data_IF_761598448743
#
_entry.id   IF_761598448743
#
_cell.length_a   1.000
_cell.length_b   1.000
_cell.length_c   1.000
_cell.angle_alpha   90.00
_cell.angle_beta   90.00
_cell.angle_gamma   90.00
#
_symmetry.space_group_name_H-M   'P 1'
#
loop_
_entity.id
_entity.type
_entity.pdbx_description
1 polymer ?
#
# COMPACT_ATOMS: atom_id res chain seq x y z
N UNK A 1 23.48 -13.76 -8.42
CA UNK A 1 21.73 -13.55 -7.97
C UNK A 1 21.76 -13.58 -6.64
N UNK A 2 21.21 -11.99 -6.19
CA UNK A 2 20.89 -12.20 -4.65
C UNK A 2 20.38 -12.97 -3.71
N UNK A 3 21.11 -13.09 -2.65
CA UNK A 3 20.15 -14.06 -1.82
C UNK A 3 18.70 -14.02 -1.51
N UNK A 4 18.62 -12.87 -1.41
CA UNK A 4 17.33 -11.84 -1.38
C UNK A 4 16.65 -12.48 -2.51
N UNK A 5 16.90 -11.67 -3.73
CA UNK A 5 16.07 -12.10 -5.21
C UNK A 5 16.00 -12.98 -5.53
N UNK A 6 16.82 -14.12 -5.10
CA UNK A 6 15.94 -15.65 -5.32
C UNK A 6 15.15 -16.10 -4.01
N UNK A 7 14.89 -15.31 -2.67
CA UNK A 7 14.09 -16.09 -2.38
C UNK A 7 12.66 -15.58 -2.41
N UNK A 8 12.72 -14.41 -2.93
CA UNK A 8 11.68 -13.47 -3.40
C UNK A 8 11.48 -14.63 -4.62
N UNK A 9 11.81 -15.22 -5.67
CA UNK A 9 11.13 -15.41 -6.53
C UNK A 9 10.84 -17.30 -6.15
N UNK A 10 11.47 -17.46 -5.40
CA UNK A 10 11.00 -19.04 -4.77
C UNK A 10 9.25 -18.77 -4.01
N UNK A 11 9.50 -17.73 -3.04
CA UNK A 11 7.98 -17.59 -2.56
C UNK A 11 6.89 -17.60 -3.61
N UNK A 12 7.32 -16.07 -4.66
CA UNK A 12 6.39 -16.06 -5.30
C UNK A 12 6.32 -17.45 -5.86
N UNK A 13 6.77 -18.63 -6.59
CA UNK A 13 6.88 -19.54 -7.36
C UNK A 13 5.91 -20.47 -6.18
N UNK A 14 5.91 -20.86 -5.09
CA UNK A 14 5.25 -21.19 -3.86
C UNK A 14 4.07 -20.69 -3.62
N UNK A 15 3.82 -18.80 -4.21
CA UNK A 15 2.71 -18.45 -4.18
C UNK A 15 2.02 -18.88 -5.18
N UNK A 16 2.43 -18.84 -6.05
CA UNK A 16 1.93 -19.78 -7.18
C UNK A 16 1.25 -20.88 -7.13
N UNK A 17 1.56 -21.88 -6.56
CA UNK A 17 1.20 -23.13 -6.26
C UNK A 17 -0.02 -23.25 -4.69
N UNK A 18 0.50 -22.39 -4.01
CA UNK A 18 -1.02 -22.26 -3.22
C UNK A 18 -2.23 -21.53 -3.68
N UNK A 19 -1.85 -20.88 -4.78
CA UNK A 19 -3.22 -20.25 -5.54
C UNK A 19 -3.91 -21.24 -6.17
N UNK A 20 -3.13 -21.98 -7.13
CA UNK A 20 -3.48 -23.31 -7.33
C UNK A 20 -3.98 -23.72 -6.99
N UNK A 21 -3.72 -24.53 -5.84
CA UNK A 21 -4.64 -25.42 -4.52
C UNK A 21 -5.41 -24.76 -3.87
N UNK A 22 -5.75 -23.72 -4.17
CA UNK A 22 -7.11 -23.07 -3.17
C UNK A 22 -8.21 -22.90 -4.80
N UNK A 23 -7.68 -22.71 -5.45
CA UNK A 23 -8.54 -22.78 -6.80
C UNK A 23 -9.09 -23.98 -6.79
N UNK A 24 -8.10 -25.56 -7.15
CA UNK A 24 -8.68 -26.60 -7.08
C UNK A 24 -9.63 -26.83 -5.57
N UNK A 25 -9.12 -26.80 -4.72
CA UNK A 25 -10.32 -26.69 -3.37
C UNK A 25 -11.55 -26.52 -3.54
N UNK A 26 -11.43 -24.94 -4.01
CA UNK A 26 -12.96 -24.53 -4.31
C UNK A 26 -13.71 -25.12 -5.87
N UNK A 27 -13.03 -25.09 -6.75
CA UNK A 27 -13.57 -26.46 -7.82
C UNK A 27 -13.88 -27.45 -7.65
N UNK A 28 -13.28 -28.43 -6.54
CA UNK A 28 -13.58 -29.38 -6.14
C UNK A 28 -14.75 -29.83 -4.68
N UNK A 29 -14.85 -28.48 -4.63
CA UNK A 29 -16.06 -28.39 -3.39
C UNK A 29 -17.92 -28.60 -4.27
N UNK A 30 -17.69 -28.82 -5.89
CA UNK A 30 -18.71 -28.81 -6.52
C UNK A 30 -19.78 -27.72 -6.35
N UNK A 31 -19.20 -26.76 -5.75
CA UNK A 31 -20.54 -25.37 -5.72
C UNK A 31 -20.28 -24.22 -6.65
N UNK A 32 -18.98 -24.35 -7.65
CA UNK A 32 -18.57 -24.07 -8.65
C UNK A 32 -17.45 -23.06 -8.26
N UNK A 33 -16.38 -22.34 -8.96
CA UNK A 33 -15.08 -22.04 -9.07
C UNK A 33 -14.63 -20.83 -8.91
N UNK A 34 -13.79 -19.94 -8.95
CA UNK A 34 -13.16 -18.63 -8.75
C UNK A 34 -13.77 -17.92 -9.87
N UNK A 35 -14.00 -17.03 -9.78
CA UNK A 35 -14.68 -16.15 -11.14
C UNK A 35 -13.61 -16.23 -12.09
N UNK A 36 -12.53 -15.82 -11.98
CA UNK A 36 -11.47 -16.02 -12.99
C UNK A 36 -11.26 -17.38 -13.56
N UNK A 37 -11.31 -18.32 -13.61
CA UNK A 37 -11.21 -19.65 -13.77
C UNK A 37 -12.51 -20.22 -14.02
N UNK A 38 -13.44 -19.71 -13.62
CA UNK A 38 -14.92 -20.23 -14.27
C UNK A 38 -14.92 -20.21 -15.75
N UNK A 39 -14.37 -19.76 -16.58
CA UNK A 39 -14.15 -19.92 -17.72
C UNK A 39 -13.95 -21.02 -18.52
N UNK A 40 -12.54 -20.79 -17.69
CA UNK A 40 -11.37 -22.43 -17.99
C UNK A 40 -12.05 -23.39 -17.36
N UNK A 41 -12.75 -23.97 -16.33
CA UNK A 41 -13.69 -24.87 -16.08
C UNK A 41 -14.61 -25.24 -16.86
N UNK A 42 -15.33 -24.40 -16.85
CA UNK A 42 -17.05 -24.87 -17.95
C UNK A 42 -15.95 -25.51 -19.05
N UNK A 43 -14.70 -24.75 -19.81
CA UNK A 43 -14.52 -25.02 -20.98
C UNK A 43 -13.31 -26.33 -20.73
N UNK A 44 -13.31 -27.09 -20.13
CA UNK A 44 -12.70 -28.63 -19.88
C UNK A 44 -13.69 -29.18 -19.61
N UNK A 45 -15.19 -28.93 -19.05
CA UNK A 45 -16.46 -30.21 -19.22
C UNK A 45 -16.44 -30.63 -20.64
N UNK A 46 -16.45 -29.72 -21.47
CA UNK A 46 -17.14 -30.41 -22.79
C UNK A 46 -15.91 -30.17 -24.27
N UNK A 47 -14.49 -30.44 -23.47
CA UNK A 47 -13.10 -30.01 -24.25
C UNK A 47 -12.27 -31.46 -23.60
N UNK A 48 -11.70 -32.25 -24.75
CA UNK A 48 -10.36 -32.80 -24.54
C UNK A 48 -9.01 -32.13 -23.33
N UNK A 49 -9.05 -30.97 -23.20
CA UNK A 49 -7.97 -29.97 -22.50
C UNK A 49 -8.72 -29.74 -21.25
N UNK A 50 -7.43 -29.88 -20.28
CA UNK A 50 -7.90 -30.32 -18.91
C UNK A 50 -8.00 -28.75 -18.35
N UNK A 51 -8.59 -28.28 -16.99
CA UNK A 51 -8.59 -27.16 -16.43
C UNK A 51 -7.40 -26.24 -16.56
N UNK A 52 -6.51 -26.99 -16.50
CA UNK A 52 -5.05 -26.22 -16.17
C UNK A 52 -4.07 -25.86 -17.95
N UNK A 53 -4.35 -26.58 -18.48
CA UNK A 53 -4.36 -26.03 -19.84
C UNK A 53 -5.39 -24.81 -20.67
N UNK A 54 -6.23 -25.24 -20.59
CA UNK A 54 -7.48 -24.07 -20.29
C UNK A 54 -6.85 -22.54 -19.63
N UNK A 55 -6.11 -22.89 -18.63
CA UNK A 55 -5.93 -21.31 -17.90
C UNK A 55 -4.71 -21.02 -18.43
N UNK A 56 -3.57 -21.96 -18.75
CA UNK A 56 -2.32 -21.37 -19.48
C UNK A 56 -3.25 -20.81 -21.37
N UNK A 57 -4.13 -21.44 -21.92
CA UNK A 57 -4.45 -20.68 -23.28
C UNK A 57 -4.81 -19.12 -22.90
N UNK A 58 -6.10 -19.29 -22.00
CA UNK A 58 -6.79 -17.99 -21.63
C UNK A 58 -5.57 -17.19 -21.63
N UNK A 59 -4.87 -17.14 -20.19
CA UNK A 59 -3.56 -16.22 -19.44
C UNK A 59 -3.00 -15.88 -21.03
N UNK A 60 -2.53 -16.59 -21.64
CA UNK A 60 -1.50 -16.19 -23.12
C UNK A 60 -2.53 -15.46 -23.83
N UNK A 61 -4.17 -15.82 -23.71
CA UNK A 61 -4.70 -14.71 -24.60
C UNK A 61 -4.95 -13.16 -23.89
N UNK A 62 -5.03 -13.49 -22.99
CA UNK A 62 -5.13 -12.34 -22.20
C UNK A 62 -3.74 -11.26 -22.64
N UNK A 63 -2.32 -12.03 -22.17
CA UNK A 63 -1.04 -11.42 -22.79
C UNK A 63 -1.14 -10.69 -24.17
N UNK A 64 -2.26 -11.41 -24.96
CA UNK A 64 -1.57 -11.16 -26.20
C UNK A 64 -2.88 -10.07 -26.35
N UNK A 65 -3.90 -10.05 -25.20
CA UNK A 65 -4.61 -8.80 -25.48
C UNK A 65 -4.22 -7.16 -24.77
N UNK A 66 -3.10 -7.49 -24.07
CA UNK A 66 -2.20 -6.58 -23.44
C UNK A 66 -2.07 -5.81 -24.25
N UNK A 67 -1.11 -6.33 -25.84
CA UNK A 67 -0.91 -5.61 -27.08
C UNK A 67 -1.81 -4.72 -27.53
N UNK A 68 -3.19 -4.81 -27.58
CA UNK A 68 -4.40 -4.25 -27.90
C UNK A 68 -4.10 -2.60 -27.25
N UNK A 69 -3.91 -2.66 -25.79
CA UNK A 69 -4.02 -1.20 -24.91
C UNK A 69 -3.04 -1.02 -24.39
N UNK A 70 -1.42 -1.24 -24.75
CA UNK A 70 -0.03 -0.69 -24.82
C UNK A 70 -0.06 -0.38 -25.63
N UNK A 71 0.88 1.05 -25.70
CA UNK A 71 1.92 1.47 -26.52
C UNK A 71 3.12 1.22 -26.76
N UNK A 72 3.83 2.00 -27.94
CA UNK A 72 4.98 0.95 -27.87
C UNK A 72 5.82 1.67 -27.01
N UNK A 73 5.84 2.19 -25.66
CA UNK A 73 7.38 2.93 -25.24
C UNK A 73 6.32 2.17 -24.03
N UNK A 74 5.20 1.91 -24.01
CA UNK A 74 4.69 1.09 -22.53
C UNK A 74 5.15 -0.37 -22.48
N UNK A 75 5.38 -1.12 -23.79
CA UNK A 75 5.86 -2.10 -24.20
C UNK A 75 7.84 -2.40 -23.50
N UNK A 76 7.86 -1.10 -24.36
CA UNK A 76 9.49 -0.96 -23.86
C UNK A 76 10.04 -0.88 -22.31
N UNK A 77 9.07 -0.52 -21.76
CA UNK A 77 9.24 0.08 -20.41
C UNK A 77 9.44 -1.05 -19.76
N UNK A 78 8.04 -1.98 -19.83
CA UNK A 78 7.44 -2.52 -18.87
C UNK A 78 7.83 -4.45 -19.44
N UNK A 79 8.43 -4.62 -20.40
CA UNK A 79 8.81 -5.35 -21.08
C UNK A 79 9.26 -6.65 -20.39
N UNK A 80 10.05 -6.51 -18.74
CA UNK A 80 10.46 -7.46 -18.16
C UNK A 80 9.26 -8.02 -17.82
N UNK A 81 8.26 -7.52 -17.30
CA UNK A 81 7.21 -7.65 -16.69
C UNK A 81 6.18 -8.74 -17.83
N UNK A 82 5.94 -8.18 -19.10
CA UNK A 82 4.98 -8.68 -19.98
C UNK A 82 5.58 -10.42 -20.07
N UNK A 83 6.30 -10.41 -20.46
CA UNK A 83 7.98 -11.10 -20.33
C UNK A 83 7.45 -12.68 -19.33
N UNK A 84 7.40 -12.04 -18.45
CA UNK A 84 7.40 -12.99 -17.16
C UNK A 84 6.23 -13.50 -16.97
N UNK A 85 4.82 -12.99 -17.88
CA UNK A 85 3.59 -13.37 -17.29
C UNK A 85 3.29 -15.08 -18.44
N UNK A 86 4.40 -15.45 -19.66
CA UNK A 86 4.38 -16.31 -20.06
C UNK A 86 4.90 -17.34 -18.84
N UNK A 87 5.88 -17.47 -18.51
CA UNK A 87 6.67 -18.63 -17.68
C UNK A 87 5.70 -18.85 -16.48
N UNK A 88 4.76 -17.64 -16.02
CA UNK A 88 3.76 -17.46 -14.79
C UNK A 88 2.61 -18.70 -15.34
N UNK A 89 2.24 -18.56 -16.50
CA UNK A 89 0.89 -18.96 -16.97
C UNK A 89 1.17 -20.44 -17.18
N UNK A 90 2.35 -20.66 -18.07
CA UNK A 90 2.59 -22.01 -17.90
C UNK A 90 2.53 -22.77 -16.62
N UNK A 91 3.80 -22.05 -15.48
CA UNK A 91 3.48 -22.63 -14.14
C UNK A 91 2.20 -22.79 -13.75
N UNK A 92 1.61 -21.94 -13.35
CA UNK A 92 0.24 -22.03 -12.59
C UNK A 92 -0.90 -22.60 -13.30
N UNK A 93 -1.12 -22.77 -14.43
CA UNK A 93 -1.82 -24.22 -14.91
C UNK A 93 -1.09 -25.53 -14.79
N UNK A 94 0.01 -25.63 -14.85
CA UNK A 94 0.53 -26.87 -14.55
C UNK A 94 0.10 -27.03 -13.34
N UNK A 95 0.50 -25.98 -12.33
CA UNK A 95 -0.29 -26.43 -10.94
C UNK A 95 -1.35 -26.52 -10.14
N UNK A 96 -1.85 -26.01 -10.82
CA UNK A 96 -3.66 -26.31 -11.17
C UNK A 96 -4.29 -27.56 -11.50
N UNK A 97 -3.62 -28.32 -12.85
CA UNK A 97 -3.82 -29.47 -13.14
C UNK A 97 -2.91 -30.40 -12.06
N UNK A 98 -2.08 -30.05 -11.13
CA UNK A 98 -0.82 -30.83 -9.98
C UNK A 98 -2.41 -30.88 -8.82
N UNK A 99 -2.47 -29.64 -8.53
CA UNK A 99 -3.30 -29.76 -7.41
C UNK A 99 -4.66 -30.34 -7.25
N UNK A 100 -5.23 -30.27 -8.78
CA UNK A 100 -6.97 -31.09 -9.04
C UNK A 100 -6.36 -32.51 -9.06
N UNK A 101 -5.30 -33.14 -9.49
CA UNK A 101 -4.65 -34.70 -9.55
C UNK A 101 -4.76 -34.64 -7.89
N UNK A 102 -3.62 -34.19 -6.83
CA UNK A 102 -3.51 -33.82 -5.43
C UNK A 102 -5.12 -34.44 -4.56
N UNK A 103 -5.73 -33.30 -5.37
CA UNK A 103 -7.55 -33.83 -4.82
C UNK A 103 -7.94 -34.57 -5.63
N UNK A 104 -7.50 -35.60 -5.72
CA UNK A 104 -8.39 -36.75 -6.25
C UNK A 104 -8.95 -37.50 -5.18
N UNK A 105 -9.26 -37.65 -3.75
CA UNK A 105 -9.63 -38.17 -2.75
C UNK A 105 -10.81 -37.31 -2.29
N UNK A 106 -11.18 -35.76 -3.00
CA UNK A 106 -11.97 -34.83 -2.36
C UNK A 106 -13.29 -34.32 -3.35
N UNK A 107 -14.39 -35.56 -2.88
CA UNK A 107 -15.35 -35.30 -3.44
C UNK A 107 -16.69 -35.40 -2.21
N UNK A 108 -16.47 -34.22 -2.16
CA UNK A 108 -18.32 -34.28 -1.05
C UNK A 108 -19.47 -34.21 -1.29
N UNK A 109 -20.19 -35.33 -0.60
CA UNK A 109 -21.65 -35.54 -1.11
C UNK A 109 -22.52 -34.52 -0.14
N UNK A 110 -22.44 -34.12 0.76
CA UNK A 110 -23.08 -33.38 1.55
C UNK A 110 -23.02 -32.01 1.49
N UNK A 111 -23.99 -31.55 1.42
CA UNK A 111 -24.06 -29.98 0.83
C UNK A 111 -23.13 -29.22 1.97
N UNK A 112 -23.36 -29.38 3.18
CA UNK A 112 -22.61 -28.75 4.49
C UNK A 112 -20.78 -28.57 3.99
N UNK A 113 -20.51 -30.64 3.90
CA UNK A 113 -19.22 -30.13 3.37
C UNK A 113 -18.68 -29.38 1.81
N UNK A 114 -19.42 -29.71 1.08
CA UNK A 114 -18.96 -28.78 0.31
C UNK A 114 -19.01 -26.99 0.60
N UNK A 115 -20.01 -26.61 1.18
CA UNK A 115 -19.95 -25.06 1.83
C UNK A 115 -18.51 -25.52 2.56
N UNK A 116 -18.04 -26.26 3.52
CA UNK A 116 -16.84 -26.06 4.26
C UNK A 116 -15.67 -26.18 3.20
N UNK A 117 -15.80 -26.57 2.59
CA UNK A 117 -14.41 -26.84 1.26
C UNK A 117 -14.78 -25.70 0.86
N UNK A 118 -15.15 -25.15 0.14
CA UNK A 118 -15.43 -23.99 -0.33
C UNK A 118 -14.77 -22.92 0.48
N UNK A 119 -14.66 -23.08 1.84
CA UNK A 119 -14.39 -21.76 2.90
C UNK A 119 -13.23 -22.09 2.96
N UNK A 120 -12.95 -23.19 3.27
CA UNK A 120 -11.03 -23.51 3.30
C UNK A 120 -10.37 -23.55 2.05
N UNK A 121 -11.06 -23.55 0.80
CA UNK A 121 -10.50 -23.25 -0.57
C UNK A 121 -10.23 -21.66 -0.91
N UNK A 122 -11.65 -21.23 -0.01
CA UNK A 122 -11.24 -19.68 -0.18
C UNK A 122 -9.92 -18.67 0.79
N UNK A 123 -9.81 -19.52 1.97
CA UNK A 123 -9.19 -19.30 2.83
C UNK A 123 -7.52 -19.43 2.29
N UNK A 124 -7.40 -20.92 1.61
CA UNK A 124 -5.58 -21.05 1.23
C UNK A 124 -5.95 -20.51 -0.25
N UNK A 125 -6.45 -20.29 -1.34
CA UNK A 125 -6.52 -19.13 -2.18
C UNK A 125 -6.02 -17.55 -1.74
N UNK A 126 -6.65 -17.30 -0.56
CA UNK A 126 -6.34 -15.74 0.11
C UNK A 126 -4.66 -15.53 0.88
N UNK A 127 -4.71 -16.90 1.44
CA UNK A 127 -3.53 -16.77 1.66
C UNK A 127 -2.23 -16.82 0.37
N UNK A 128 -2.30 -17.54 -0.81
CA UNK A 128 -1.76 -17.06 -1.46
C UNK A 128 -1.48 -16.23 -2.81
N UNK A 129 -2.86 -15.34 -2.53
CA UNK A 129 -3.11 -13.71 -3.11
C UNK A 129 -2.17 -13.19 -2.21
N UNK A 130 -2.39 -13.07 -1.08
CA UNK A 130 -1.55 -12.26 -0.14
C UNK A 130 0.05 -12.21 0.17
N UNK A 131 0.52 -13.81 -0.16
CA UNK A 131 1.75 -14.12 -0.25
C UNK A 131 2.45 -13.49 -1.01
N UNK A 132 1.52 -13.86 -3.09
CA UNK A 132 1.92 -13.36 -3.91
C UNK A 132 2.59 -11.79 -4.03
N UNK A 133 1.01 -10.81 -3.16
CA UNK A 133 1.34 -9.72 -3.78
C UNK A 133 2.23 -8.84 -2.56
N UNK A 134 2.84 -9.68 -1.37
CA UNK A 134 3.85 -9.59 -0.51
C UNK A 134 5.28 -9.59 -1.02
N UNK A 135 5.16 -10.25 -2.33
CA UNK A 135 6.48 -11.06 -2.67
C UNK A 135 7.12 -10.15 -3.56
N UNK A 136 6.02 -9.20 -4.27
CA UNK A 136 5.76 -8.04 -5.28
C UNK A 136 7.32 -8.32 -6.29
N UNK A 137 6.83 -9.87 -7.47
CA UNK A 137 8.32 -10.33 -8.25
C UNK A 137 7.16 -9.80 -9.47
N UNK A 138 6.47 -10.37 -9.62
CA UNK A 138 5.06 -10.31 -11.19
C UNK A 138 3.71 -9.95 -10.83
N UNK A 139 2.48 -9.82 -11.39
CA UNK A 139 1.46 -9.85 -11.73
C UNK A 139 1.37 -10.97 -12.51
N UNK A 140 -0.12 -11.77 -12.37
CA UNK A 140 -1.03 -12.60 -12.92
C UNK A 140 -1.42 -12.22 -14.49
N UNK A 141 -1.25 -12.69 -15.08
CA UNK A 141 -1.67 -12.55 -16.61
C UNK A 141 -3.13 -11.38 -16.82
N UNK A 142 -4.23 -12.22 -15.91
CA UNK A 142 -5.56 -11.77 -16.32
C UNK A 142 -5.66 -10.61 -14.93
N UNK A 143 -4.72 -10.42 -13.72
CA UNK A 143 -4.58 -9.08 -12.80
C UNK A 143 -3.67 -8.13 -13.79
N UNK A 144 -2.69 -8.17 -14.73
CA UNK A 144 -2.12 -7.78 -15.31
C UNK A 144 -2.76 -6.80 -16.53
N UNK A 145 -3.66 -7.35 -17.40
CA UNK A 145 -4.57 -6.80 -18.66
C UNK A 145 -5.62 -5.97 -17.65
N UNK A 146 -6.15 -6.21 -16.20
CA UNK A 146 -7.10 -5.14 -15.79
C UNK A 146 -6.26 -3.84 -15.43
N UNK A 147 -4.97 -4.00 -15.14
CA UNK A 147 -4.31 -2.78 -14.74
C UNK A 147 -4.17 -1.80 -16.12
N UNK A 148 -3.49 -2.57 -17.05
CA UNK A 148 -2.92 -1.99 -18.54
C UNK A 148 -4.65 -1.25 -18.85
N UNK A 149 -5.62 -1.85 -18.87
CA UNK A 149 -6.77 -1.43 -19.50
C UNK A 149 -6.85 -0.49 -18.16
N UNK A 150 -6.75 -0.30 -16.72
CA UNK A 150 -6.57 1.09 -15.96
C UNK A 150 -6.28 2.58 -16.08
N UNK A 151 -4.86 2.03 -16.48
CA UNK A 151 -4.13 2.96 -17.10
C UNK A 151 -4.28 3.54 -18.33
N UNK A 152 -5.21 3.00 -19.37
CA UNK A 152 -4.96 3.59 -21.27
C UNK A 152 -6.82 4.10 -20.27
N UNK A 153 -7.36 3.86 -19.60
CA UNK A 153 -8.88 4.40 -19.62
C UNK A 153 -8.98 5.29 -18.33
N UNK A 154 -8.29 5.58 -17.71
CA UNK A 154 -7.83 5.99 -16.21
C UNK A 154 -8.95 6.13 -15.31
N UNK A 155 -9.26 4.51 -15.39
CA UNK A 155 -10.65 3.74 -14.53
C UNK A 155 -9.78 3.06 -13.20
N UNK A 156 -10.65 3.05 -12.11
CA UNK A 156 -10.70 2.35 -10.87
C UNK A 156 -9.98 1.09 -10.99
N UNK A 157 -8.93 0.89 -10.15
CA UNK A 157 -8.63 -0.92 -10.87
C UNK A 157 -9.48 -1.93 -10.08
N UNK A 158 -10.23 -1.57 -9.02
CA UNK A 158 -11.20 -2.24 -8.24
C UNK A 158 -12.39 -2.64 -9.25
N UNK A 159 -13.05 -1.71 -9.46
CA UNK A 159 -14.32 -1.69 -10.17
C UNK A 159 -13.93 -2.08 -11.73
N UNK A 160 -12.91 -2.05 -12.06
CA UNK A 160 -12.49 -2.35 -13.62
C UNK A 160 -12.04 -3.59 -13.21
N UNK A 161 -11.46 -4.26 -12.23
CA UNK A 161 -11.61 -5.62 -12.11
C UNK A 161 -12.54 -6.75 -11.16
N UNK A 162 -13.71 -5.49 -10.59
CA UNK A 162 -14.84 -6.76 -10.79
C UNK A 162 -16.06 -6.64 -12.10
N UNK A 163 -15.00 -5.65 -12.88
CA UNK A 163 -16.48 -5.96 -14.20
C UNK A 163 -15.71 -7.12 -14.90
N UNK A 164 -14.14 -6.85 -15.37
CA UNK A 164 -13.75 -7.75 -15.73
C UNK A 164 -14.25 -9.72 -15.03
N UNK A 165 -14.18 -10.00 -14.13
CA UNK A 165 -14.31 -10.92 -13.00
C UNK A 165 -15.91 -11.18 -13.92
N UNK A 166 -16.79 -10.41 -13.68
CA UNK A 166 -18.35 -10.58 -13.61
C UNK A 166 -18.07 -10.67 -15.44
N UNK A 167 -17.45 -10.49 -16.31
CA UNK A 167 -17.40 -10.91 -17.94
C UNK A 167 -17.10 -12.11 -17.82
N UNK A 168 -16.02 -12.67 -17.29
CA UNK A 168 -15.71 -13.79 -17.53
C UNK A 168 -16.83 -14.85 -16.65
N UNK A 169 -17.16 -14.40 -15.88
CA UNK A 169 -18.70 -15.27 -15.22
C UNK A 169 -19.86 -15.50 -15.70
N UNK A 170 -19.84 -14.32 -16.49
CA UNK A 170 -20.77 -14.23 -17.34
C UNK A 170 -20.62 -15.45 -18.89
N UNK A 171 -19.78 -15.68 -19.41
CA UNK A 171 -19.19 -16.04 -20.07
C UNK A 171 -19.31 -17.27 -20.04
N UNK A 172 -18.33 -17.71 -18.89
CA UNK A 172 -18.81 -19.31 -18.56
C UNK A 172 -20.15 -19.66 -18.49
N UNK A 173 -21.31 -18.89 -17.92
CA UNK A 173 -22.52 -18.97 -17.83
C UNK A 173 -22.95 -19.56 -19.33
N UNK A 174 -22.31 -18.38 -20.68
CA UNK A 174 -23.38 -18.99 -21.67
C UNK A 174 -22.11 -19.70 -22.72
N UNK A 175 -21.22 -19.87 -22.37
CA UNK A 175 -20.56 -21.05 -22.93
C UNK A 175 -20.98 -22.47 -22.39
N UNK A 176 -21.74 -22.54 -20.88
CA UNK A 176 -22.34 -23.78 -20.11
C UNK A 176 -23.49 -23.99 -20.99
N UNK A 177 -24.14 -22.86 -21.15
CA UNK A 177 -25.76 -22.74 -21.67
C UNK A 177 -25.43 -23.30 -23.01
N UNK A 178 -24.82 -22.96 -23.97
CA UNK A 178 -24.73 -23.31 -25.21
C UNK A 178 -23.99 -24.82 -25.87
N UNK A 179 -23.09 -24.90 -25.02
CA UNK A 179 -22.93 -26.23 -25.49
C UNK A 179 -23.17 -27.42 -24.32
N UNK A 180 -23.77 -27.05 -23.15
CA UNK A 180 -24.41 -28.00 -22.48
C UNK A 180 -25.65 -28.20 -21.85
N UNK A 181 -26.53 -27.19 -22.25
CA UNK A 181 -27.77 -27.15 -22.08
C UNK A 181 -28.50 -26.76 -20.74
N UNK A 182 -27.30 -26.44 -20.19
CA UNK A 182 -27.37 -26.15 -18.99
C UNK A 182 -26.40 -25.39 -18.06
N UNK A 183 -26.74 -24.75 -16.87
CA UNK A 183 -25.36 -23.61 -16.02
C UNK A 183 -24.62 -24.93 -14.82
N UNK A 184 -23.83 -25.20 -15.77
CA UNK A 184 -22.66 -26.09 -15.02
C UNK A 184 -21.36 -25.30 -14.63
N UNK A 185 -21.26 -25.93 -13.71
CA UNK A 185 -19.47 -24.81 -13.50
C UNK A 185 -19.24 -23.93 -12.43
N UNK A 186 -20.57 -22.83 -12.56
CA UNK A 186 -20.88 -21.56 -12.41
C UNK A 186 -22.10 -21.91 -11.32
N UNK A 187 -21.89 -21.61 -9.91
CA UNK A 187 -23.21 -21.93 -8.94
C UNK A 187 -22.86 -20.62 -7.87
N UNK A 188 -23.58 -20.89 -7.14
CA UNK A 188 -23.51 -19.83 -5.94
C UNK A 188 -22.50 -19.69 -5.00
N UNK A 189 -20.76 -21.30 -5.15
CA UNK A 189 -19.77 -20.86 -4.55
C UNK A 189 -18.82 -20.19 -5.18
N UNK A 190 -19.31 -19.60 -6.70
CA UNK A 190 -18.24 -18.34 -7.31
C UNK A 190 -18.88 -17.20 -7.12
N UNK A 191 -20.23 -16.93 -6.60
CA UNK A 191 -20.56 -15.61 -5.60
C UNK A 191 -19.66 -15.72 -4.19
N UNK A 192 -19.78 -16.66 -3.65
CA UNK A 192 -19.29 -16.81 -2.26
C UNK A 192 -17.96 -16.53 -2.35
N UNK A 193 -16.96 -17.23 -3.05
CA UNK A 193 -15.87 -17.09 -3.25
C UNK A 193 -15.31 -15.74 -3.81
N UNK A 194 -15.44 -15.06 -4.96
CA UNK A 194 -16.02 -13.54 -5.29
C UNK A 194 -16.09 -12.50 -3.68
N UNK A 195 -16.85 -12.90 -2.85
CA UNK A 195 -16.87 -11.79 -2.18
C UNK A 195 -16.16 -11.70 -1.18
N UNK A 196 -16.03 -13.46 -0.75
CA UNK A 196 -15.20 -13.68 0.44
C UNK A 196 -13.78 -13.30 0.62
N UNK A 197 -13.12 -13.50 -0.75
CA UNK A 197 -11.77 -14.11 -0.87
C UNK A 197 -10.97 -12.86 -0.81
N UNK A 198 -11.37 -11.28 -0.95
CA UNK A 198 -10.99 -9.75 -0.89
C UNK A 198 -11.10 -9.50 0.39
N UNK A 199 -11.94 -10.09 1.48
CA UNK A 199 -11.41 -9.55 2.60
C UNK A 199 -11.20 -10.55 3.35
N UNK A 200 -10.70 -12.04 3.15
CA UNK A 200 -9.98 -12.76 3.95
C UNK A 200 -8.30 -12.23 3.43
N UNK A 201 -7.99 -12.43 2.16
CA UNK A 201 -7.01 -11.39 1.65
C UNK A 201 -6.25 -10.34 2.67
N UNK A 202 -7.58 -9.32 2.96
CA UNK A 202 -6.99 -8.28 4.05
C UNK A 202 -6.89 -8.69 5.38
N UNK A 203 -7.48 -9.79 5.61
CA UNK A 203 -7.63 -10.06 7.12
C UNK A 203 -5.95 -11.03 7.69
N UNK A 204 -5.40 -11.53 6.63
CA UNK A 204 -4.08 -12.57 6.35
C UNK A 204 -2.81 -11.62 6.32
N UNK A 205 -3.06 -10.45 5.23
CA UNK A 205 -2.18 -9.61 4.90
C UNK A 205 -1.41 -9.12 6.07
N UNK A 206 -1.55 -9.33 7.53
CA UNK A 206 -0.86 -8.51 8.43
C UNK A 206 0.05 -9.29 8.91
N UNK A 207 -0.26 -10.74 9.13
CA UNK A 207 0.53 -11.87 9.65
C UNK A 207 1.71 -12.17 8.38
N UNK A 208 1.43 -12.30 7.87
CA UNK A 208 2.66 -11.97 6.39
C UNK A 208 3.85 -10.91 6.33
N UNK A 209 3.31 -9.65 7.24
CA UNK A 209 4.48 -9.18 7.78
C UNK A 209 6.12 -9.37 8.30
N UNK A 210 5.76 -10.45 8.94
CA UNK A 210 7.06 -11.36 9.67
C UNK A 210 7.66 -12.19 8.48
N UNK A 211 7.27 -12.07 7.71
CA UNK A 211 8.22 -12.41 6.35
C UNK A 211 9.10 -11.34 5.55
N UNK A 212 9.01 -10.38 6.20
CA UNK A 212 9.84 -8.92 5.30
C UNK A 212 11.17 -9.43 5.69
N UNK A 213 11.25 -9.95 6.77
CA UNK A 213 12.46 -9.94 7.16
C UNK A 213 13.47 -11.03 6.39
N UNK A 214 12.59 -11.89 5.67
CA UNK A 214 13.48 -12.96 5.16
C UNK A 214 13.79 -12.65 3.99
N UNK A 215 12.32 -11.66 2.97
CA UNK A 215 12.97 -11.75 1.72
C UNK A 215 13.73 -10.12 1.55
N UNK A 216 14.19 -9.67 2.72
CA UNK A 216 14.88 -8.66 2.90
C UNK A 216 14.20 -7.54 2.50
N UNK A 217 12.93 -7.06 2.63
CA UNK A 217 12.09 -6.00 2.39
C UNK A 217 12.00 -5.07 3.72
N UNK A 218 12.58 -5.82 5.03
CA UNK A 218 12.96 -5.36 6.17
C UNK A 218 14.32 -4.28 5.80
N UNK A 219 15.06 -4.51 5.33
CA UNK A 219 16.24 -3.86 5.22
C UNK A 219 15.96 -2.56 4.08
N UNK A 220 15.19 -2.88 3.55
CA UNK A 220 14.62 -1.21 2.38
C UNK A 220 14.10 -0.34 2.92
N UNK A 221 13.91 -0.53 4.36
CA UNK A 221 12.91 0.24 5.05
C UNK A 221 14.14 1.42 5.99
N UNK A 222 15.66 0.49 6.12
CA UNK A 222 16.43 1.50 6.71
C UNK A 222 17.48 1.64 5.35
N UNK A 223 17.95 1.60 4.30
CA UNK A 223 19.00 1.93 3.22
C UNK A 223 18.90 2.24 2.12
N UNK A 224 17.14 2.74 1.89
CA UNK A 224 16.90 3.14 0.45
C UNK A 224 16.55 5.08 0.68
N UNK A 225 17.40 5.54 1.76
CA UNK A 225 16.68 7.23 2.03
C UNK A 225 18.14 7.65 0.75
N UNK A 226 17.15 8.35 -0.64
CA UNK A 226 17.97 8.98 -0.96
C UNK A 226 18.21 10.21 0.04
N UNK A 227 19.33 10.56 0.53
CA UNK A 227 19.68 11.55 1.74
C UNK A 227 18.95 12.47 1.13
N UNK A 228 18.15 12.95 2.05
CA UNK A 228 17.99 14.50 2.31
C UNK A 228 19.28 14.99 2.44
N UNK A 229 19.04 16.46 0.83
CA UNK A 229 20.33 16.97 1.06
C UNK A 229 21.64 17.64 2.43
N UNK A 230 22.41 17.01 2.39
CA UNK A 230 23.25 17.66 4.20
C UNK A 230 23.12 19.08 4.62
N UNK A 231 21.29 19.25 4.38
CA UNK A 231 21.38 20.85 4.82
C UNK A 231 21.99 21.12 6.32
N UNK A 232 22.64 22.26 6.01
CA UNK A 232 23.58 22.68 7.05
C UNK A 232 22.72 23.69 7.75
N UNK A 233 21.38 23.90 7.57
CA UNK A 233 20.20 24.38 8.38
C UNK A 233 19.59 23.20 9.52
N UNK A 234 19.70 24.28 10.65
CA UNK A 234 18.46 22.83 11.79
C UNK A 234 17.28 23.36 11.75
N UNK A 235 16.02 22.46 11.43
CA UNK A 235 14.81 22.35 11.12
C UNK A 235 14.09 22.10 12.21
N UNK A 236 13.48 22.50 12.51
CA UNK A 236 12.39 22.18 13.82
C UNK A 236 10.89 21.19 13.03
N UNK A 237 10.74 20.19 13.74
CA UNK A 237 9.52 19.34 13.29
C UNK A 237 8.21 19.23 14.27
N UNK A 238 7.15 19.21 14.14
CA UNK A 238 6.03 19.60 15.18
C UNK A 238 5.04 18.52 15.04
N UNK A 239 5.36 17.07 15.22
CA UNK A 239 4.04 16.48 15.34
C UNK A 239 3.38 16.79 16.58
N UNK A 240 1.58 16.62 16.53
CA UNK A 240 1.20 16.94 17.57
C UNK A 240 -0.45 16.23 17.80
N UNK A 241 -1.07 16.26 18.71
CA UNK A 241 -2.35 15.78 19.09
C UNK A 241 -3.12 17.31 19.04
N UNK A 242 -4.65 16.59 18.28
CA UNK A 242 -5.29 17.74 18.46
C UNK A 242 -5.86 18.15 19.89
N UNK A 243 -6.29 19.69 19.90
CA UNK A 243 -6.31 20.25 21.40
C UNK A 243 -4.79 20.59 22.18
N UNK A 244 -3.57 20.30 21.95
CA UNK A 244 -2.42 19.91 22.44
C UNK A 244 -1.87 21.87 21.99
N UNK A 245 -2.42 22.80 21.38
CA UNK A 245 -1.74 23.93 21.17
C UNK A 245 -0.65 23.79 20.51
N UNK A 246 0.18 22.66 19.89
CA UNK A 246 1.06 22.33 19.19
C UNK A 246 1.47 23.15 18.01
N UNK A 247 0.52 23.42 17.26
CA UNK A 247 0.47 24.47 16.21
C UNK A 247 0.73 25.99 16.83
N UNK A 248 0.33 26.30 18.20
CA UNK A 248 0.28 27.73 18.62
C UNK A 248 1.99 27.74 18.78
N UNK A 249 2.35 26.36 19.75
CA UNK A 249 4.04 26.55 19.88
C UNK A 249 4.77 26.85 19.23
N UNK A 250 4.57 26.47 17.52
CA UNK A 250 5.33 26.58 16.48
C UNK A 250 5.23 27.70 16.40
N UNK A 251 4.00 28.55 16.20
CA UNK A 251 4.06 30.20 15.89
C UNK A 251 4.68 31.19 16.95
N UNK A 252 4.93 30.92 18.24
CA UNK A 252 5.78 31.38 19.13
C UNK A 252 7.11 30.80 19.14
N UNK A 253 7.42 29.83 18.86
CA UNK A 253 8.68 29.61 17.98
C UNK A 253 9.08 30.46 16.90
N UNK A 254 8.83 30.24 16.21
CA UNK A 254 9.08 31.06 14.83
C UNK A 254 8.93 32.64 14.79
N UNK A 255 8.49 33.02 15.49
CA UNK A 255 8.36 34.43 16.33
C UNK A 255 9.63 34.80 17.03
N UNK A 256 9.80 33.65 17.91
CA UNK A 256 11.27 33.71 18.91
C UNK A 256 12.48 33.69 18.29
N UNK A 257 12.55 32.58 17.40
CA UNK A 257 13.74 32.03 16.60
C UNK A 257 14.04 33.22 15.77
N UNK A 258 12.93 34.05 14.75
CA UNK A 258 12.59 34.39 13.67
C UNK A 258 12.77 33.74 12.66
N UNK A 259 12.27 32.42 12.50
CA UNK A 259 12.05 31.24 11.44
C UNK A 259 10.42 31.08 10.78
N UNK A 260 10.93 31.10 9.23
CA UNK A 260 9.45 31.14 8.72
C UNK A 260 8.96 29.20 9.09
N UNK A 261 7.76 29.98 9.69
CA UNK A 261 6.74 28.65 10.01
C UNK A 261 6.06 27.96 8.82
N UNK A 262 6.06 26.62 8.73
CA UNK A 262 5.44 25.90 7.43
C UNK A 262 4.32 25.09 7.80
N UNK A 263 2.91 25.13 8.02
CA UNK A 263 2.12 24.24 8.33
C UNK A 263 1.23 23.64 7.20
N UNK A 264 0.40 22.76 7.55
CA UNK A 264 -0.50 21.67 6.72
C UNK A 264 -0.67 22.54 5.47
N UNK A 265 -1.32 23.68 5.71
CA UNK A 265 -2.33 24.47 4.93
C UNK A 265 -0.91 24.75 3.45
N UNK A 266 -0.68 25.63 3.94
CA UNK A 266 0.97 26.49 2.92
C UNK A 266 1.62 25.02 2.17
N UNK A 267 2.03 24.05 2.81
CA UNK A 267 2.42 22.85 1.83
C UNK A 267 1.73 22.20 1.24
N UNK A 268 0.19 22.20 1.68
CA UNK A 268 -0.73 21.28 1.11
C UNK A 268 -0.41 22.59 -0.46
N UNK A 269 -0.86 23.67 -0.49
CA UNK A 269 -1.27 24.65 -1.60
C UNK A 269 0.40 24.95 -2.54
N UNK A 270 0.98 24.97 -1.71
CA UNK A 270 2.64 24.67 -2.17
C UNK A 270 2.72 23.19 -3.39
N UNK A 271 1.69 22.08 -3.06
CA UNK A 271 2.04 20.89 -3.28
C UNK A 271 1.44 20.73 -4.60
N UNK A 272 -0.15 21.35 -4.37
CA UNK A 272 -0.90 21.52 -5.44
C UNK A 272 -0.19 22.18 -6.69
N UNK A 273 0.17 23.41 -6.61
CA UNK A 273 1.07 24.41 -7.42
C UNK A 273 2.43 23.85 -8.06
N UNK A 274 2.89 22.46 -7.23
CA UNK A 274 3.78 22.20 -7.80
C UNK A 274 4.28 21.57 -9.17
N UNK A 275 2.65 20.79 -10.19
CA UNK A 275 2.69 20.39 -11.02
C UNK A 275 2.76 19.00 -11.03
N UNK A 276 3.14 18.25 -9.88
CA UNK A 276 3.12 17.00 -9.26
C UNK A 276 1.80 16.08 -9.84
N UNK A 277 1.74 15.66 -11.14
CA UNK A 277 0.87 14.38 -10.96
C UNK A 277 1.16 13.17 -11.16
N UNK A 278 0.49 11.72 -11.53
CA UNK A 278 0.35 10.76 -11.07
C UNK A 278 1.56 10.55 -12.08
N UNK A 279 1.23 11.49 -13.66
CA UNK A 279 2.21 10.83 -14.64
C UNK A 279 3.51 11.49 -14.55
N UNK A 280 4.30 12.40 -13.82
CA UNK A 280 5.32 13.27 -13.69
C UNK A 280 5.62 12.36 -12.15
N UNK A 281 5.01 11.79 -11.71
CA UNK A 281 5.86 10.74 -10.73
C UNK A 281 6.21 9.48 -11.18
N UNK A 282 5.69 8.73 -12.05
CA UNK A 282 5.75 7.59 -12.89
C UNK A 282 6.74 7.67 -14.11
N UNK A 283 6.61 9.11 -14.31
CA UNK A 283 8.10 9.62 -15.50
C UNK A 283 9.62 9.51 -14.60
N UNK A 284 9.37 10.89 -13.49
CA UNK A 284 10.53 10.52 -12.69
C UNK A 284 10.89 9.22 -11.62
N UNK A 285 10.21 8.24 -11.72
CA UNK A 285 10.42 6.98 -10.74
C UNK A 285 11.42 6.77 -10.80
N UNK A 286 12.76 7.04 -11.94
CA UNK A 286 14.27 6.69 -11.39
C UNK A 286 14.52 7.94 -10.80
N UNK A 287 14.50 8.73 -10.50
CA UNK A 287 14.84 10.38 -10.06
C UNK A 287 14.03 10.43 -8.61
N UNK A 288 13.40 9.63 -8.45
CA UNK A 288 12.18 9.69 -6.93
C UNK A 288 12.92 8.96 -5.91
N UNK A 289 13.58 9.45 -4.59
CA UNK A 289 14.04 8.65 -3.74
C UNK A 289 13.33 7.10 -3.55
N UNK A 290 13.89 6.16 -3.38
CA UNK A 290 14.03 4.53 -3.40
C UNK A 290 12.89 4.68 -2.11
N UNK A 291 12.26 5.80 -1.36
CA UNK A 291 11.94 5.89 -0.07
C UNK A 291 10.52 6.07 -0.40
N UNK A 292 10.43 7.11 -1.10
CA UNK A 292 9.21 8.11 -2.16
C UNK A 292 8.53 6.52 -2.51
N UNK A 293 9.19 6.25 -3.29
CA UNK A 293 8.50 4.56 -4.25
C UNK A 293 8.04 3.91 -3.39
N UNK A 294 9.14 3.49 -2.18
CA UNK A 294 8.85 2.61 -0.73
C UNK A 294 7.26 3.21 0.16
N UNK A 295 7.45 4.46 0.04
CA UNK A 295 6.10 5.12 0.90
C UNK A 295 4.91 4.50 0.09
N UNK A 296 4.95 5.10 -1.26
CA UNK A 296 3.58 4.87 -2.28
C UNK A 296 3.54 2.82 -2.45
N UNK A 297 4.62 2.30 -2.24
CA UNK A 297 4.65 0.93 -2.55
C UNK A 297 4.59 0.20 -1.58
N UNK A 298 4.45 0.18 -0.17
CA UNK A 298 4.78 -0.03 0.98
C UNK A 298 3.06 0.44 1.86
N UNK A 299 2.92 1.12 1.65
CA UNK A 299 1.08 1.43 2.29
C UNK A 299 0.09 0.33 2.17
N UNK A 300 0.56 -0.65 1.31
CA UNK A 300 -0.48 -1.94 1.40
C UNK A 300 -0.95 -1.52 0.08
N UNK A 301 -0.69 -0.66 -1.31
CA UNK A 301 -0.94 -0.99 -2.50
C UNK A 301 -1.61 -2.18 -2.55
N UNK A 302 -2.72 -2.99 -2.48
CA UNK A 302 -3.74 -4.06 -2.82
C UNK A 302 -2.96 -3.99 -4.62
N UNK A 303 -2.93 -5.18 -5.09
CA UNK A 303 -2.29 -5.40 -6.23
C UNK A 303 -3.02 -4.37 -7.42
N UNK A 304 -2.11 -3.73 -8.22
CA UNK A 304 -2.84 -3.27 -9.82
C UNK A 304 -3.51 -1.76 -9.56
N UNK A 305 -3.56 -0.94 -8.21
CA UNK A 305 -4.40 0.15 -7.88
C UNK A 305 -3.11 1.13 -8.87
N UNK A 306 -3.71 2.15 -9.33
CA UNK A 306 -2.21 3.30 -9.55
C UNK A 306 -2.39 4.10 -8.52
N UNK A 307 -1.44 5.21 -8.31
CA UNK A 307 -1.14 6.04 -7.66
C UNK A 307 -3.03 6.51 -6.98
N UNK A 308 -2.81 6.33 -6.19
CA UNK A 308 -4.31 7.39 -5.46
C UNK A 308 -4.06 9.15 -5.55
N UNK A 309 -4.99 9.86 -5.56
CA UNK A 309 -5.12 11.21 -5.32
C UNK A 309 -4.16 11.45 -4.08
N UNK A 310 -4.09 10.55 -2.90
CA UNK A 310 -3.80 11.12 -1.65
C UNK A 310 -2.05 10.27 -1.73
N UNK A 311 -1.71 9.40 -2.44
CA UNK A 311 -0.24 8.92 -2.56
C UNK A 311 0.25 10.32 -3.36
N UNK A 312 -0.20 10.76 -4.48
CA UNK A 312 0.49 11.58 -5.59
C UNK A 312 0.56 13.27 -4.84
N UNK A 313 -0.58 13.21 -4.00
CA UNK A 313 -0.48 14.48 -2.61
C UNK A 313 0.98 14.28 -1.60
N UNK A 314 0.60 12.94 -0.84
CA UNK A 314 1.42 12.59 -0.12
C UNK A 314 3.35 12.95 -0.52
N UNK A 315 3.47 12.14 -2.06
CA UNK A 315 4.92 12.80 -2.68
C UNK A 315 5.22 14.15 -2.76
N UNK A 316 4.16 14.67 -3.28
CA UNK A 316 4.67 16.36 -4.08
C UNK A 316 4.56 16.90 -2.18
N UNK A 317 3.85 16.70 -1.41
CA UNK A 317 3.84 17.48 -0.39
C UNK A 317 5.18 17.15 0.67
N UNK A 318 5.61 15.99 0.43
CA UNK A 318 7.19 15.43 0.91
C UNK A 318 8.30 16.21 0.08
N UNK A 319 7.88 16.12 -1.01
CA UNK A 319 9.21 16.89 -1.76
C UNK A 319 9.40 18.19 -1.46
N UNK A 320 7.96 18.72 -1.05
CA UNK A 320 8.26 20.73 -0.74
C UNK A 320 8.93 20.12 0.91
N UNK A 321 8.64 19.39 1.26
CA UNK A 321 8.86 19.34 2.91
C UNK A 321 10.72 19.09 2.63
N UNK A 322 10.89 18.64 1.60
CA UNK A 322 12.53 18.50 1.25
C UNK A 322 12.82 19.31 1.03
N UNK A 323 12.41 20.56 0.66
CA UNK A 323 12.82 21.54 -0.69
C UNK A 323 12.95 22.87 0.76
N UNK A 324 11.69 22.79 1.16
CA UNK A 324 11.81 23.84 2.30
C UNK A 324 12.71 23.95 3.25
N UNK A 325 13.74 22.48 3.77
CA UNK A 325 14.27 22.20 4.52
C UNK A 325 15.78 22.55 3.89
N UNK A 326 16.11 21.92 2.97
CA UNK A 326 16.96 22.71 1.56
C UNK A 326 17.29 23.64 1.50
N UNK A 327 16.48 24.74 1.52
CA UNK A 327 16.11 26.42 1.30
C UNK A 327 17.15 27.17 2.47
N UNK A 328 16.77 26.62 3.80
CA UNK A 328 17.03 27.46 5.29
C UNK A 328 16.36 26.80 6.68
N UNK A 329 16.59 27.52 7.61
CA UNK A 329 16.27 27.02 8.46
C UNK A 329 15.06 27.10 8.49
N UNK A 330 14.33 26.39 9.52
CA UNK A 330 12.22 26.78 9.46
C UNK A 330 11.98 25.77 10.15
N UNK A 331 10.43 25.53 10.83
CA UNK A 331 9.45 25.29 11.78
C UNK A 331 8.05 24.66 10.63
N UNK A 332 8.68 23.17 10.72
CA UNK A 332 7.37 22.34 9.83
C UNK A 332 6.63 21.90 11.04
N UNK A 333 5.29 21.85 10.56
CA UNK A 333 4.24 21.29 11.53
C UNK A 333 3.10 20.69 10.69
N UNK A 334 3.90 19.12 10.88
CA UNK A 334 3.20 17.91 10.79
C UNK A 334 3.55 17.47 9.29
N UNK A 335 2.83 16.78 8.56
CA UNK A 335 2.74 16.37 7.15
C UNK A 335 3.85 15.21 6.83
N UNK A 336 4.08 14.46 8.11
CA UNK A 336 4.92 13.20 8.66
C UNK A 336 6.32 14.07 8.39
N UNK A 337 6.87 15.15 8.72
CA UNK A 337 7.85 15.95 8.34
C UNK A 337 9.27 15.41 9.17
N UNK A 338 8.68 15.17 10.67
CA UNK A 338 9.58 13.98 11.42
C UNK A 338 10.45 12.70 10.65
N UNK A 339 9.64 11.89 10.06
CA UNK A 339 10.26 10.95 9.21
C UNK A 339 10.96 11.38 7.83
N UNK A 340 10.39 12.40 7.53
CA UNK A 340 10.35 12.46 5.72
C UNK A 340 12.32 13.57 6.29
N UNK A 341 12.53 13.83 7.05
CA UNK A 341 13.50 14.14 7.50
C UNK A 341 14.73 13.73 8.23
N UNK A 342 14.52 12.65 8.78
CA UNK A 342 14.60 11.60 9.80
C UNK A 342 16.00 11.25 9.56
N UNK A 343 16.33 11.59 8.13
CA UNK A 343 18.24 11.49 7.65
C UNK A 343 18.87 12.36 7.76
N UNK A 344 18.52 13.64 8.05
CA UNK A 344 19.34 14.92 8.76
C UNK A 344 19.66 14.61 10.03
N UNK A 345 20.51 15.16 10.41
CA UNK A 345 21.54 14.97 11.75
C UNK A 345 21.22 16.80 12.28
N UNK A 346 20.31 17.31 11.38
CA UNK A 346 20.03 18.77 12.40
C UNK A 346 18.64 19.15 12.09
N UNK A 347 17.65 17.76 12.07
CA UNK A 347 16.20 18.11 12.51
C UNK A 347 15.61 17.52 13.65
N UNK A 348 15.51 18.84 14.66
CA UNK A 348 15.07 18.46 16.06
C UNK A 348 13.18 18.29 15.92
N UNK A 349 13.22 16.94 16.23
CA UNK A 349 12.06 16.52 15.84
C UNK A 349 10.86 16.26 17.46
N UNK A 350 9.71 17.11 17.29
CA UNK A 350 9.25 17.37 18.66
C UNK A 350 7.82 16.76 18.89
N UNK A 351 7.20 16.10 19.50
CA UNK A 351 5.76 15.96 19.65
C UNK A 351 5.04 16.43 20.98
N UNK A 352 3.77 17.34 20.57
CA UNK A 352 3.23 17.55 21.27
C UNK A 352 1.80 16.81 21.75
N UNK A 353 1.88 16.29 22.98
CA UNK A 353 0.66 15.55 23.42
C UNK A 353 -0.66 16.82 24.79
N UNK A 354 -1.37 16.13 24.85
CA UNK A 354 -1.58 16.80 26.23
C UNK A 354 -3.09 15.79 26.67
N UNK A 355 -3.94 16.19 27.93
CA UNK A 355 -4.12 14.97 28.85
C UNK A 355 -5.79 15.65 27.91
N UNK A 356 -6.96 14.78 27.96
CA UNK A 356 -7.94 14.55 27.26
C UNK A 356 -8.96 15.61 27.56
N UNK A 357 -8.80 16.27 29.11
CA UNK A 357 -9.85 17.03 29.79
C UNK A 357 -9.10 18.39 29.16
N UNK A 358 -7.37 18.38 29.25
CA UNK A 358 -6.68 20.02 28.46
C UNK A 358 -7.17 20.28 27.02
N UNK A 359 -7.44 19.07 26.08
CA UNK A 359 -7.50 18.92 25.18
C UNK A 359 -8.96 19.49 24.63
N UNK A 360 -10.51 19.44 25.34
CA UNK A 360 -11.41 19.63 25.22
C UNK A 360 -11.89 20.97 25.09
N UNK A 361 -10.99 21.58 26.77
CA UNK A 361 -11.01 22.77 27.09
C UNK A 361 -10.49 23.58 26.38
N UNK A 362 -9.03 23.69 25.97
CA UNK A 362 -9.00 24.15 24.66
C UNK A 362 -9.30 24.14 23.45
N UNK A 363 -10.04 23.24 23.18
CA UNK A 363 -10.78 23.36 21.77
C UNK A 363 -12.39 24.12 21.77
N UNK A 364 -12.99 24.03 23.01
CA UNK A 364 -14.11 25.17 23.18
C UNK A 364 -13.79 26.23 23.16
N UNK A 365 -12.57 26.76 24.25
CA UNK A 365 -12.38 28.14 24.65
C UNK A 365 -11.54 28.52 23.09
N UNK A 366 -10.75 27.98 22.54
CA UNK A 366 -9.95 28.74 21.82
C UNK A 366 -10.09 28.52 20.06
N UNK A 367 -10.96 27.14 20.10
CA UNK A 367 -11.21 26.63 18.57
C UNK A 367 -12.85 27.03 18.20
N UNK A 368 -13.09 27.20 19.04
CA UNK A 368 -14.89 27.59 19.52
C UNK A 368 -15.55 26.86 18.96
N UNK A 369 -15.18 25.39 19.18
CA UNK A 369 -15.74 23.67 19.23
C UNK A 369 -17.04 23.59 20.29
N UNK A 370 -17.95 23.23 19.52
CA UNK A 370 -19.10 22.81 20.40
C UNK A 370 -18.58 22.17 21.99
N UNK A 371 -18.91 22.09 23.01
CA UNK A 371 -18.46 21.44 23.45
C UNK A 371 -19.25 20.03 23.99
N UNK A 372 -20.19 19.56 23.19
CA UNK A 372 -20.71 18.72 22.88
C UNK A 372 -20.36 17.57 21.72
N UNK A 373 -19.31 18.34 20.88
CA UNK A 373 -18.93 17.74 20.00
C UNK A 373 -16.94 17.76 20.24
N UNK A 374 -16.29 18.30 20.88
CA UNK A 374 -15.20 18.47 21.19
C UNK A 374 -14.62 17.24 21.15
N UNK A 375 -14.90 16.11 21.99
CA UNK A 375 -14.33 14.51 21.91
C UNK A 375 -13.97 14.33 20.94
N UNK A 376 -15.39 13.87 20.50
CA UNK A 376 -15.58 12.96 19.08
C UNK A 376 -14.79 13.79 18.09
N UNK A 377 -14.37 15.06 17.92
CA UNK A 377 -13.48 15.93 16.77
C UNK A 377 -12.26 15.41 17.55
N UNK A 378 -11.88 15.86 18.18
CA UNK A 378 -10.28 14.95 18.79
C UNK A 378 -10.33 13.82 18.43
N UNK A 379 -10.58 13.05 18.94
CA UNK A 379 -10.79 11.49 18.24
C UNK A 379 -10.48 10.97 16.89
N UNK A 380 -11.64 11.81 16.11
CA UNK A 380 -11.77 11.76 14.45
C UNK A 380 -10.30 12.75 14.47
N UNK A 381 -10.02 13.25 14.57
CA UNK A 381 -8.71 13.99 13.83
C UNK A 381 -7.43 13.27 14.32
N UNK A 382 -7.18 12.88 15.65
CA UNK A 382 -5.79 12.28 15.98
C UNK A 382 -6.38 10.75 15.32
N UNK A 383 -7.00 9.70 15.12
CA UNK A 383 -7.24 8.58 14.18
C UNK A 383 -6.59 8.82 13.15
N UNK A 384 -7.17 10.25 12.22
CA UNK A 384 -6.89 10.23 11.08
C UNK A 384 -5.24 10.50 10.89
N UNK A 385 -4.45 11.61 12.09
CA UNK A 385 -2.89 11.46 11.98
C UNK A 385 -2.97 10.52 12.13
N UNK A 386 -2.76 9.58 12.82
CA UNK A 386 -2.51 8.61 13.72
C UNK A 386 -2.43 7.40 12.10
N UNK A 387 -3.94 6.95 11.56
CA UNK A 387 -3.57 6.34 10.32
C UNK A 387 -2.81 6.99 9.20
N UNK A 388 -2.97 8.02 9.24
CA UNK A 388 -2.41 8.55 7.69
C UNK A 388 -0.91 8.73 7.97
N UNK A 389 -0.22 8.41 9.68
CA UNK A 389 1.07 8.47 9.40
C UNK A 389 1.65 6.83 9.53
N UNK A 390 0.81 6.15 9.97
CA UNK A 390 1.16 4.82 10.11
C UNK A 390 1.07 4.06 8.61
N UNK A 391 0.28 4.41 7.65
CA UNK A 391 0.00 4.50 6.38
C UNK A 391 1.24 4.78 5.29
N UNK A 392 2.01 5.70 5.51
CA UNK A 392 2.92 6.34 4.60
C UNK A 392 4.24 6.29 5.57
N UNK A 393 4.38 5.83 6.99
CA UNK A 393 5.98 5.32 7.60
C UNK A 393 5.61 4.36 7.97
N UNK A 394 4.42 3.65 7.76
CA UNK A 394 4.77 2.11 8.66
C UNK A 394 4.72 2.40 10.22
N UNK A 395 5.25 3.12 11.12
CA UNK A 395 5.34 3.02 12.13
C UNK A 395 4.30 3.83 13.18
N UNK A 396 4.38 3.95 13.97
CA UNK A 396 3.06 4.43 14.94
C UNK A 396 3.70 6.13 15.25
N UNK A 397 2.61 6.58 15.27
CA UNK A 397 2.77 8.12 15.27
C UNK A 397 2.75 8.48 17.18
N UNK A 398 2.65 7.59 17.66
CA UNK A 398 2.53 7.94 19.14
C UNK A 398 4.14 7.62 19.97
N UNK A 399 5.02 6.77 18.94
CA UNK A 399 6.06 6.08 19.67
C UNK A 399 7.12 7.21 19.80
N UNK A 400 7.39 7.20 21.17
CA UNK A 400 8.84 8.35 21.80
C UNK A 400 10.19 7.87 21.20
N UNK A 401 10.42 7.30 20.52
CA UNK A 401 11.81 6.40 19.34
C UNK A 401 11.68 7.52 18.50
N UNK A 402 10.54 8.51 17.79
CA UNK A 402 10.62 8.74 16.81
C UNK A 402 10.99 10.24 16.91
N UNK A 403 11.28 11.00 18.03
CA UNK A 403 11.44 11.87 18.44
C UNK A 403 12.31 12.50 19.44
N UNK A 404 12.65 13.46 19.85
CA UNK A 404 13.94 13.94 20.69
C UNK A 404 13.46 14.20 21.66
N UNK A 405 11.74 15.09 21.73
CA UNK A 405 11.12 16.03 22.72
C UNK A 405 9.72 15.70 22.52
N UNK A 406 9.38 14.66 23.69
CA UNK A 406 7.62 15.18 23.71
C UNK A 406 6.96 15.98 25.06
N UNK A 407 6.37 16.47 24.56
CA UNK A 407 5.74 17.25 25.63
C UNK A 407 4.12 17.41 25.82
N UNK A 408 4.01 17.18 26.89
CA UNK A 408 2.84 17.70 27.53
C UNK A 408 2.54 19.17 28.00
N UNK A 409 1.47 19.66 26.89
CA UNK A 409 0.95 20.95 26.83
C UNK A 409 0.03 21.12 28.06
N UNK A 410 -1.21 20.04 28.23
CA UNK A 410 -1.94 20.37 29.30
C UNK A 410 -0.66 20.67 30.45
N UNK A 411 0.34 20.26 30.90
CA UNK A 411 0.89 20.57 32.81
C UNK A 411 2.41 21.41 32.12
N UNK A 412 2.81 21.67 30.80
CA UNK A 412 3.77 22.25 30.87
C UNK A 412 2.97 23.83 29.87
N UNK A 413 3.32 24.56 30.05
CA UNK A 413 2.88 26.07 29.31
C UNK A 413 3.45 26.17 27.77
N UNK A 414 3.23 26.79 27.07
CA UNK A 414 3.78 26.97 25.81
C UNK A 414 4.87 27.80 25.75
N UNK A 415 5.16 28.61 26.53
CA UNK A 415 6.28 29.52 26.73
C UNK A 415 6.99 28.44 27.36
N UNK A 416 7.47 27.28 28.57
CA UNK A 416 8.06 26.62 28.71
C UNK A 416 8.70 25.55 27.66
N UNK A 417 7.66 25.28 27.19
CA UNK A 417 8.55 23.82 25.98
C UNK A 417 8.63 25.30 25.19
N UNK A 418 8.73 25.95 24.47
CA UNK A 418 9.39 26.73 23.47
C UNK A 418 10.51 26.94 23.81
N UNK A 419 11.16 27.50 25.31
CA UNK A 419 12.22 27.78 26.06
C UNK A 419 13.42 26.65 25.91
N UNK A 420 12.51 25.20 26.51
CA UNK A 420 13.22 24.06 26.13
C UNK A 420 13.62 23.73 24.54
N UNK A 421 12.66 24.05 23.89
CA UNK A 421 13.00 23.50 22.60
C UNK A 421 13.82 24.46 21.86
N UNK A 422 14.18 25.95 22.32
CA UNK A 422 14.90 26.46 21.64
C UNK A 422 16.66 26.00 22.30
N UNK A 423 16.00 25.87 23.29
CA UNK A 423 17.57 25.62 23.81
C UNK A 423 18.46 24.38 23.31
N UNK A 424 17.49 23.32 23.05
CA UNK A 424 17.84 22.27 21.86
C UNK A 424 18.11 22.58 20.68
N UNK A 425 17.58 23.36 20.11
CA UNK A 425 17.78 23.85 18.86
C UNK A 425 19.02 24.94 18.56
N UNK A 426 19.61 25.58 19.53
CA UNK A 426 21.01 26.07 19.69
C UNK A 426 22.04 25.49 19.70
N UNK A 427 21.78 24.48 20.32
CA UNK A 427 22.38 23.03 20.85
C UNK A 427 23.04 22.27 19.31
N UNK A 428 21.83 22.16 18.75
CA UNK A 428 22.27 21.31 17.12
C UNK A 428 22.42 22.40 16.45
N UNK A 429 22.72 23.16 16.20
CA UNK A 429 23.06 24.74 15.13
C UNK A 429 24.61 25.01 15.87
N UNK A 430 24.94 24.86 16.90
CA UNK A 430 26.44 24.67 17.77
C UNK A 430 26.95 23.35 17.48
N UNK A 431 26.36 22.35 17.20
CA UNK A 431 27.11 21.03 17.28
C UNK A 431 28.18 20.62 15.93
N UNK A 432 27.92 22.18 15.04
CA UNK A 432 29.15 22.03 13.95
C UNK A 432 30.62 22.40 13.56
N UNK A 433 31.03 21.12 14.26
CA UNK A 433 32.21 21.11 14.08
C UNK A 433 32.60 20.87 12.70
N UNK A 434 33.56 22.12 11.68
CA UNK A 434 34.07 21.44 10.49
C UNK A 434 34.92 20.25 10.34
N UNK A 435 33.94 19.31 9.84
CA UNK A 435 34.91 18.02 8.78
C UNK A 435 36.27 18.00 8.24
N UNK A 436 36.98 18.53 8.94
CA UNK A 436 38.55 18.57 8.82
C UNK A 436 38.92 17.76 8.18
N UNK A 437 39.72 18.88 6.93
CA UNK A 437 40.67 17.90 6.56
C UNK A 437 41.58 16.49 7.26
N UNK A 438 41.79 15.37 6.90
CA UNK A 438 43.00 14.86 6.58
C UNK A 438 42.92 14.03 5.39
#
# INVERSE_FOLDING_TARGET
>A
MDRYLFRRYALFVLSLFINALGVAFITKALLGTSPITSVNYVLSMFTPLTMGQWTILLNLTFVLLDLLFMTREDLRRERTSYLLQIPISLSFGLFIDCAMLMLFWLEPVAYAAKLLWLIVGCFILAAGIALEVRVNVAMTAGEYLVQVICRRHHFDFGYTKLAFDLTLVLLACLLSYLFMSDIRGVREGTVVAALAVGPIVHFLTPCFRRLDHWTGLDGAAGQGTAAAPDADHAVITIAREFGSGGHRLGELLARELHLPLYDRQFIRLAAQKSGVDERYIVENEQSIPSFWLKCILSSGTRAGRGLSTDDVLFVAESKIVQELAAKGPCIIVGRCADFVLRSSPRVLRIFCCCDRADAVARCVEEYDLPESEAEAEIERVNRNRSNHYEFYTGQRWSDPHHYDLMVNTGHVSLEAAAALIRTMYRERCGSAKPSGTK
#
